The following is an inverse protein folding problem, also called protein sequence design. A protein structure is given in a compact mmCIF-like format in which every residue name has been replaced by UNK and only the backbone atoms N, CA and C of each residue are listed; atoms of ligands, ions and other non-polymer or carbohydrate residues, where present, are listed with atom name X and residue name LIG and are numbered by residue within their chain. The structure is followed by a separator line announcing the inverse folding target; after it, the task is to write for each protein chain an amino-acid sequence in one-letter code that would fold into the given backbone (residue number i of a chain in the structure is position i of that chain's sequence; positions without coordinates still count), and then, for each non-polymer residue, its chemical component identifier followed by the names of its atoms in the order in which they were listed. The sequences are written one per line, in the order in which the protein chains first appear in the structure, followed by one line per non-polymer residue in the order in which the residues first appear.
data_IF_722114330683
#
_entry.id   IF_722114330683
#
_cell.length_a   1.000
_cell.length_b   1.000
_cell.length_c   1.000
_cell.angle_alpha   90.00
_cell.angle_beta   90.00
_cell.angle_gamma   90.00
#
_symmetry.space_group_name_H-M   'P 1'
#
loop_
_entity.id
_entity.type
_entity.pdbx_description
1 polymer ?
#
# COMPACT_ATOMS: atom_id res chain seq x y z
N UNK A 1 0.50 -14.05 -14.86
CA UNK A 1 0.19 -12.49 -14.43
C UNK A 1 0.12 -11.38 -15.74
N UNK A 2 0.24 -11.89 -16.91
CA UNK A 2 0.93 -10.85 -17.86
C UNK A 2 -0.43 -10.85 -18.93
N UNK A 3 -1.32 -11.50 -18.90
CA UNK A 3 -2.40 -11.87 -20.17
C UNK A 3 -3.49 -10.38 -19.26
N UNK A 4 -3.72 -10.61 -18.31
CA UNK A 4 -4.68 -9.57 -17.71
C UNK A 4 -3.88 -8.26 -18.16
N UNK A 5 -2.55 -7.87 -17.74
CA UNK A 5 -2.29 -6.56 -18.21
C UNK A 5 -2.60 -6.37 -19.29
N UNK A 6 -2.07 -7.61 -20.84
CA UNK A 6 -2.23 -7.28 -21.74
C UNK A 6 -3.69 -6.74 -22.03
N UNK A 7 -4.93 -7.68 -21.94
CA UNK A 7 -5.93 -7.70 -22.26
C UNK A 7 -6.92 -6.15 -21.79
N UNK A 8 -6.39 -5.79 -20.38
CA UNK A 8 -6.38 -4.38 -20.41
C UNK A 8 -5.68 -3.29 -20.71
N UNK A 9 -4.29 -2.95 -21.59
CA UNK A 9 -3.93 -2.07 -21.98
C UNK A 9 -4.52 -1.72 -23.22
N UNK A 10 -5.47 -2.70 -23.77
CA UNK A 10 -6.53 -2.17 -25.04
C UNK A 10 -7.16 -0.85 -24.60
N UNK A 11 -7.58 -0.67 -23.22
CA UNK A 11 -7.93 0.14 -23.39
C UNK A 11 -7.38 1.53 -23.15
N UNK A 12 -6.33 1.36 -23.53
CA UNK A 12 -5.23 2.87 -23.99
C UNK A 12 -5.26 3.69 -22.87
N UNK A 13 -5.46 3.17 -21.52
CA UNK A 13 -5.37 3.91 -20.04
C UNK A 13 -4.54 3.70 -19.50
N UNK A 14 -3.57 4.39 -18.43
CA UNK A 14 -2.26 4.09 -18.03
C UNK A 14 -3.19 2.88 -17.00
N UNK A 15 -2.49 1.78 -16.49
CA UNK A 15 -2.30 0.42 -15.87
C UNK A 15 -1.84 0.79 -14.50
N UNK A 16 -2.50 1.21 -12.87
CA UNK A 16 -2.08 0.63 -11.75
C UNK A 16 -2.38 -0.69 -11.29
N UNK A 17 -0.98 -1.16 -10.83
CA UNK A 17 -1.07 -2.69 -10.00
C UNK A 17 -1.11 -2.15 -8.78
N UNK A 18 -2.33 -2.84 -8.09
CA UNK A 18 -2.01 -3.08 -6.61
C UNK A 18 -1.87 -4.23 -6.17
N UNK A 19 -0.36 -4.29 -4.87
CA UNK A 19 -0.03 -5.15 -4.60
C UNK A 19 0.03 -5.19 -2.95
N UNK A 20 0.14 -6.06 -1.94
CA UNK A 20 0.27 -6.59 -1.03
C UNK A 20 1.47 -6.30 -0.16
N UNK A 21 2.04 -5.83 0.73
CA UNK A 21 3.40 -5.66 1.19
C UNK A 21 3.79 -6.97 1.21
N UNK A 22 3.48 -7.88 1.80
CA UNK A 22 3.54 -9.26 1.27
C UNK A 22 4.28 -10.07 0.33
N UNK A 23 3.61 -9.73 -0.87
CA UNK A 23 4.34 -9.52 -2.30
C UNK A 23 5.71 -9.70 -2.39
N UNK A 24 6.58 -10.49 -2.35
CA UNK A 24 8.08 -10.82 -2.69
C UNK A 24 8.40 -9.31 -3.89
N UNK A 25 9.47 -9.12 -3.67
CA UNK A 25 10.02 -7.99 -4.36
C UNK A 25 10.24 -8.43 -6.19
N UNK A 26 10.88 -9.57 -5.90
CA UNK A 26 10.90 -10.14 -7.29
C UNK A 26 9.97 -10.32 -8.23
N UNK A 27 8.75 -10.74 -7.24
CA UNK A 27 7.34 -10.60 -8.31
C UNK A 27 6.42 -9.49 -8.67
N UNK A 28 7.20 -8.78 -7.68
CA UNK A 28 6.42 -6.96 -8.01
C UNK A 28 8.21 -6.52 -8.88
N UNK A 29 8.56 -6.73 -9.01
CA UNK A 29 9.28 -6.04 -10.16
C UNK A 29 8.84 -6.34 -11.30
N UNK A 30 8.67 -8.19 -11.60
CA UNK A 30 8.40 -8.86 -12.64
C UNK A 30 7.10 -8.20 -13.43
N UNK A 31 5.62 -7.76 -12.17
CA UNK A 31 4.48 -7.01 -12.25
C UNK A 31 5.14 -5.60 -13.04
N UNK A 32 5.47 -5.02 -12.15
CA UNK A 32 5.75 -3.23 -12.39
C UNK A 32 6.87 -2.94 -13.57
N UNK A 33 7.63 -4.21 -13.79
CA UNK A 33 8.72 -3.73 -15.28
C UNK A 33 7.56 -4.63 -16.75
N UNK A 34 6.84 -5.04 -16.33
CA UNK A 34 5.75 -5.22 -17.90
C UNK A 34 5.36 -3.94 -18.52
N UNK A 35 5.50 -3.96 -19.48
CA UNK A 35 5.22 -2.88 -20.65
C UNK A 35 3.85 -1.95 -20.45
N UNK A 36 2.88 -3.24 -19.95
CA UNK A 36 2.20 -2.99 -19.83
C UNK A 36 1.35 -2.53 -18.35
N UNK A 37 1.90 -2.02 -17.38
CA UNK A 37 2.23 -1.68 -16.31
C UNK A 37 3.13 -0.32 -16.03
N UNK A 38 2.03 0.86 -15.86
CA UNK A 38 2.79 2.24 -15.50
C UNK A 38 2.94 2.38 -14.32
N UNK A 39 2.37 2.20 -13.08
CA UNK A 39 2.92 1.86 -11.47
C UNK A 39 2.33 1.24 -10.86
N UNK A 40 2.75 0.80 -9.42
CA UNK A 40 2.11 0.04 -8.65
C UNK A 40 1.76 1.03 -7.57
N UNK A 41 0.50 -0.04 -7.19
CA UNK A 41 -0.17 0.75 -5.55
C UNK A 41 0.49 -0.11 -4.65
N UNK A 42 0.98 0.24 -3.79
CA UNK A 42 1.00 -0.53 -1.86
C UNK A 42 0.39 0.33 -1.02
N UNK A 43 -0.07 -0.30 0.07
CA UNK A 43 -0.31 -1.86 0.07
C UNK A 43 -1.93 -1.86 -0.28
N UNK A 44 -2.17 -3.11 -0.32
CA UNK A 44 -3.39 -3.67 0.09
C UNK A 44 -3.35 -4.12 1.56
N UNK A 45 -4.51 -4.39 2.29
CA UNK A 45 -4.80 -4.94 4.04
C UNK A 45 -3.89 -6.68 3.46
N UNK A 46 -3.21 -6.65 4.92
CA UNK A 46 -2.70 -7.99 5.20
C UNK A 46 -3.59 -9.18 5.75
N UNK A 47 -4.09 -10.23 4.99
CA UNK A 47 -4.68 -11.20 5.56
C UNK A 47 -4.47 -11.37 7.04
N UNK A 48 -5.62 -11.65 7.76
CA UNK A 48 -5.50 -12.45 9.50
C UNK A 48 -4.51 -12.96 9.38
N UNK A 49 -3.82 -12.92 10.53
CA UNK A 49 -2.67 -14.40 10.81
C UNK A 49 -1.36 -14.31 9.77
N UNK A 50 -1.21 -13.60 8.62
CA UNK A 50 -0.20 -13.44 8.21
C UNK A 50 0.72 -12.16 8.18
N UNK A 51 2.18 -12.45 8.10
CA UNK A 51 2.80 -11.89 8.81
C UNK A 51 3.47 -11.81 10.49
N UNK A 52 2.53 -10.87 11.02
CA UNK A 52 2.81 -11.56 12.91
C UNK A 52 2.04 -12.78 13.10
N UNK A 53 3.19 -13.06 14.74
CA UNK A 53 2.85 -14.12 15.25
C UNK A 53 1.52 -13.83 15.67
N UNK A 54 1.24 -15.76 16.39
CA UNK A 54 -0.07 -15.71 16.40
C UNK A 54 -0.72 -14.97 18.07
N UNK A 55 0.61 -15.00 18.73
CA UNK A 55 0.07 -14.04 19.75
C UNK A 55 -0.61 -12.48 20.18
N UNK A 56 0.56 -11.99 18.77
CA UNK A 56 -0.53 -10.34 18.39
C UNK A 56 -1.30 -10.63 17.68
N UNK A 57 -1.95 -11.44 17.30
CA UNK A 57 -3.46 -11.31 16.31
C UNK A 57 -4.58 -12.12 17.60
N UNK A 58 -4.01 -13.08 18.53
CA UNK A 58 -4.48 -13.13 19.72
C UNK A 58 -5.07 -12.12 20.85
N UNK A 59 -4.24 -11.22 20.89
CA UNK A 59 -4.10 -9.95 22.00
C UNK A 59 -5.20 -9.28 21.16
N UNK A 60 -5.29 -8.90 19.96
CA UNK A 60 -6.24 -7.56 19.69
C UNK A 60 -7.87 -8.43 19.43
N UNK A 61 -7.92 -9.70 18.47
CA UNK A 61 -8.99 -10.03 18.39
C UNK A 61 -9.54 -11.25 19.02
N UNK A 62 -9.01 -11.94 20.26
CA UNK A 62 -8.80 -13.47 20.84
C UNK A 62 -8.70 -14.47 19.59
N UNK A 63 -9.33 -15.86 19.86
CA UNK A 63 -8.72 -17.44 19.67
C UNK A 63 -8.74 -16.86 17.95
N UNK A 64 -9.96 -16.42 17.49
CA UNK A 64 -9.68 -16.46 15.82
C UNK A 64 -10.30 -14.99 15.60
N UNK A 65 -10.14 -15.06 14.36
CA UNK A 65 -10.90 -14.07 13.73
C UNK A 65 -11.66 -13.22 13.95
N UNK A 66 -12.56 -12.28 14.34
CA UNK A 66 -14.29 -11.55 14.26
C UNK A 66 -15.03 -12.00 12.90
N UNK A 67 -14.32 -12.07 12.11
CA UNK A 67 -14.22 -11.94 10.31
C UNK A 67 -14.23 -13.49 9.80
N UNK A 68 -14.21 -14.49 10.47
CA UNK A 68 -13.63 -15.64 10.01
C UNK A 68 -14.60 -16.46 9.74
N UNK A 69 -16.03 -16.27 9.85
CA UNK A 69 -16.95 -16.74 8.80
C UNK A 69 -16.98 -16.06 7.24
N UNK A 70 -16.28 -14.56 7.00
CA UNK A 70 -16.17 -14.31 5.85
C UNK A 70 -14.52 -14.36 5.35
N UNK A 71 -14.11 -15.80 5.92
CA UNK A 71 -12.98 -16.07 5.38
C UNK A 71 -11.56 -15.02 5.69
N UNK A 72 -12.28 -14.32 7.14
CA UNK A 72 -11.20 -13.66 7.69
C UNK A 72 -11.22 -12.35 7.35
N UNK A 73 -10.37 -11.41 8.45
CA UNK A 73 -10.19 -9.92 8.14
C UNK A 73 -8.63 -10.14 7.43
N UNK A 74 -8.47 -8.76 7.61
CA UNK A 74 -7.21 -8.14 7.13
C UNK A 74 -6.95 -6.93 8.22
N UNK A 75 -5.44 -7.61 8.23
CA UNK A 75 -4.89 -5.55 8.82
C UNK A 75 -4.61 -4.88 8.03
N UNK A 76 -4.89 -3.46 8.54
CA UNK A 76 -4.52 -2.26 8.07
C UNK A 76 -3.90 -1.34 8.66
N UNK A 77 -3.95 -0.40 9.02
CA UNK A 77 -4.02 1.00 9.86
C UNK A 77 -2.66 0.89 10.13
N UNK A 78 -2.44 1.49 10.91
CA UNK A 78 -1.08 2.18 12.06
C UNK A 78 -0.04 0.72 11.71
N UNK A 79 -0.26 -0.75 12.12
CA UNK A 79 0.62 -1.59 11.78
C UNK A 79 1.07 -2.10 10.51
N UNK A 80 0.64 -1.40 9.57
CA UNK A 80 0.70 -1.66 8.15
C UNK A 80 1.33 -0.55 7.62
N UNK A 81 1.73 0.56 8.08
CA UNK A 81 2.64 1.97 7.51
C UNK A 81 4.01 1.48 7.72
N UNK A 82 4.63 0.63 8.58
CA UNK A 82 5.55 0.02 8.68
C UNK A 82 6.00 -0.82 7.96
N UNK A 83 5.34 -1.64 7.40
CA UNK A 83 5.26 -2.71 6.30
C UNK A 83 5.79 -2.16 4.76
N UNK A 84 4.78 -1.50 5.07
CA UNK A 84 4.96 -0.78 3.74
C UNK A 84 5.88 0.12 3.22
N UNK A 85 6.47 1.01 4.32
CA UNK A 85 7.23 1.77 4.18
C UNK A 85 8.72 1.03 3.49
N UNK A 86 8.93 0.38 4.51
CA UNK A 86 10.22 -1.04 4.42
C UNK A 86 10.38 -1.94 2.91
N UNK A 87 8.79 -1.80 2.34
CA UNK A 87 8.53 -2.64 1.12
C UNK A 87 9.10 -1.73 -0.11
N UNK A 88 8.58 -0.29 0.03
CA UNK A 88 8.88 0.94 -0.78
C UNK A 88 10.00 1.11 -0.61
N UNK A 89 10.82 1.11 0.06
CA UNK A 89 12.51 1.39 0.45
C UNK A 89 13.53 0.22 -0.16
N UNK A 90 12.69 -1.36 0.15
CA UNK A 90 13.31 -2.43 -0.32
C UNK A 90 13.43 -2.40 -2.12
N UNK A 91 12.27 -2.44 -2.98
CA UNK A 91 12.15 -2.47 -3.95
C UNK A 91 12.57 -1.24 -4.83
N UNK A 92 12.83 -0.10 -4.35
CA UNK A 92 13.49 1.05 -4.92
C UNK A 92 15.01 1.07 -5.14
N UNK A 93 15.13 0.30 -3.91
CA UNK A 93 17.22 -0.44 -3.73
C UNK A 93 17.21 -1.19 -4.49
N UNK A 94 16.40 -2.36 -5.10
CA UNK A 94 16.78 -2.93 -6.37
C UNK A 94 16.46 -2.49 -7.50
N UNK A 95 16.06 -1.06 -7.67
CA UNK A 95 15.90 -0.16 -8.77
C UNK A 95 14.95 0.04 -9.71
N UNK A 96 13.88 -0.75 -8.65
CA UNK A 96 12.21 -0.31 -9.46
C UNK A 96 12.65 1.43 -9.89
N UNK A 97 12.38 1.90 -10.97
CA UNK A 97 12.06 3.53 -11.00
C UNK A 97 10.86 4.06 -11.55
N UNK A 98 9.31 3.45 -11.83
CA UNK A 98 8.33 3.31 -12.15
C UNK A 98 7.67 4.38 -10.89
N UNK A 99 6.28 5.16 -10.79
CA UNK A 99 5.76 5.31 -9.90
C UNK A 99 5.20 4.38 -8.99
N UNK A 100 5.03 4.56 -7.71
CA UNK A 100 4.58 4.20 -6.86
C UNK A 100 3.69 5.09 -5.72
N UNK A 101 2.07 4.52 -6.38
CA UNK A 101 1.44 5.07 -4.73
C UNK A 101 1.23 4.37 -3.60
N UNK A 102 1.81 4.99 -2.62
CA UNK A 102 1.77 4.45 -1.18
C UNK A 102 1.20 4.53 0.00
N UNK A 103 0.31 3.89 0.39
CA UNK A 103 -0.78 3.84 1.56
C UNK A 103 -0.50 2.92 2.41
N UNK A 104 -1.60 2.50 3.57
CA UNK A 104 -1.41 2.06 4.80
C UNK A 104 -1.18 2.67 6.13
N UNK A 105 -2.07 2.93 6.89
CA UNK A 105 -1.52 3.77 8.22
C UNK A 105 -1.18 4.57 8.10
N UNK A 106 -1.37 5.50 6.90
CA UNK A 106 -1.27 7.23 7.32
C UNK A 106 -2.49 7.69 8.12
N UNK A 107 -2.33 8.07 9.01
CA UNK A 107 -3.74 8.56 10.10
C UNK A 107 -3.11 10.38 10.30
N UNK A 108 -2.35 10.54 9.82
CA UNK A 108 -1.88 12.07 10.12
C UNK A 108 -1.31 12.54 8.98
N UNK A 109 -1.20 14.05 8.95
CA UNK A 109 -0.31 15.09 8.35
C UNK A 109 1.44 14.58 7.99
N UNK A 110 2.13 14.33 8.86
CA UNK A 110 3.15 13.88 9.18
C UNK A 110 3.51 12.24 8.73
N UNK A 111 2.58 11.70 8.34
CA UNK A 111 2.80 9.97 8.10
C UNK A 111 2.85 10.05 6.58
N UNK A 112 3.15 11.13 5.74
CA UNK A 112 3.04 11.34 4.36
C UNK A 112 4.45 11.61 4.13
N UNK A 113 4.84 12.40 4.65
CA UNK A 113 6.50 12.38 4.85
C UNK A 113 7.32 11.41 4.89
N UNK A 114 6.99 10.38 5.76
CA UNK A 114 7.33 9.09 5.80
C UNK A 114 7.43 8.38 4.64
N UNK A 115 6.61 8.63 3.68
CA UNK A 115 5.87 8.00 2.46
C UNK A 115 7.10 8.15 1.31
N UNK A 116 7.10 9.72 0.96
CA UNK A 116 7.92 10.70 0.71
C UNK A 116 9.54 10.31 0.71
N UNK A 117 10.17 10.04 1.97
CA UNK A 117 10.79 9.53 2.26
C UNK A 117 11.60 8.13 2.16
N UNK A 118 10.58 7.26 2.39
CA UNK A 118 10.97 5.91 1.61
C UNK A 118 10.92 5.79 0.07
N UNK A 119 10.52 6.62 -0.54
CA UNK A 119 10.52 6.40 -2.24
C UNK A 119 9.02 6.39 -2.62
N UNK A 120 7.89 6.70 -2.33
CA UNK A 120 7.00 7.09 -2.88
C UNK A 120 6.52 8.01 -3.78
N UNK A 121 5.85 8.19 -4.71
CA UNK A 121 5.61 9.35 -5.62
C UNK A 121 4.48 9.90 -5.37
N UNK A 122 3.35 9.28 -4.88
CA UNK A 122 2.10 9.86 -4.61
C UNK A 122 1.15 8.62 -3.23
N UNK A 123 0.55 9.37 -2.42
CA UNK A 123 -0.32 8.54 -1.43
C UNK A 123 -1.69 8.14 -1.40
N UNK A 124 -1.97 7.03 -1.31
CA UNK A 124 -3.61 6.80 -0.88
C UNK A 124 -4.53 6.89 0.46
N UNK A 125 -5.21 7.62 0.59
CA UNK A 125 -6.10 7.36 2.30
C UNK A 125 -7.02 6.45 2.14
N UNK A 126 -6.80 5.44 2.85
CA UNK A 126 -7.70 4.62 3.81
C UNK A 126 -8.49 4.80 4.80
N UNK A 127 -7.78 4.07 5.57
CA UNK A 127 -7.77 4.15 7.57
C UNK A 127 -8.80 5.30 8.02
N UNK A 128 -7.36 6.63 7.41
CA UNK A 128 -7.93 7.85 7.64
C UNK A 128 -9.45 8.38 7.81
N UNK A 129 -9.59 8.26 7.14
CA UNK A 129 -11.55 8.65 6.23
C UNK A 129 -12.10 7.88 7.39
N UNK A 130 -11.91 6.82 8.09
CA UNK A 130 -12.65 6.21 8.66
C UNK A 130 -12.92 6.38 10.39
N UNK A 131 -11.41 6.60 10.78
CA UNK A 131 -10.68 6.81 11.94
C UNK A 131 -10.81 8.25 12.35
N UNK A 132 -10.21 8.86 11.56
CA UNK A 132 -9.48 10.23 11.56
C UNK A 132 -10.03 11.34 10.72
N UNK A 133 -11.37 11.26 10.24
CA UNK A 133 -11.94 11.61 9.09
C UNK A 133 -11.46 13.79 9.02
N UNK A 134 -11.51 14.09 10.52
CA UNK A 134 -11.28 15.45 10.29
C UNK A 134 -10.01 15.75 10.61
N UNK A 135 -8.71 14.63 9.82
CA UNK A 135 -7.54 14.59 9.63
C UNK A 135 -7.09 14.96 8.10
N UNK A 136 -8.12 14.50 7.68
CA UNK A 136 -8.07 13.89 5.58
C UNK A 136 -7.58 14.95 5.13
N UNK A 137 -8.55 16.15 5.41
CA UNK A 137 -7.81 17.67 4.82
C UNK A 137 -6.81 18.20 4.58
N UNK A 138 -6.25 18.52 6.02
CA UNK A 138 -4.66 18.47 6.24
C UNK A 138 -3.64 17.26 5.57
N UNK A 139 -4.23 16.54 5.99
CA UNK A 139 -3.37 14.96 5.29
C UNK A 139 -3.06 15.48 3.78
N UNK A 140 -4.19 15.57 2.78
CA UNK A 140 -4.18 16.50 1.30
C UNK A 140 -2.92 16.85 1.26
N UNK A 141 -3.68 18.47 1.82
CA UNK A 141 -3.06 19.53 1.85
C UNK A 141 -1.26 19.28 2.21
N UNK A 142 -0.74 18.36 3.29
CA UNK A 142 0.49 17.56 3.18
C UNK A 142 0.94 17.11 1.70
N UNK A 143 -0.08 16.20 1.36
CA UNK A 143 0.86 15.88 0.39
C UNK A 143 0.84 16.30 -1.02
N UNK A 144 0.01 17.27 -1.59
CA UNK A 144 -0.15 18.25 -2.47
C UNK A 144 1.56 18.93 -2.16
N UNK A 145 1.25 19.44 -0.94
CA UNK A 145 2.96 20.08 -0.84
C UNK A 145 4.34 19.28 -0.63
N UNK A 146 3.74 17.97 -1.34
CA UNK A 146 4.95 17.01 -0.78
C UNK A 146 5.28 16.39 -2.57
N UNK A 147 4.42 16.20 -3.06
CA UNK A 147 4.32 15.58 -4.66
C UNK A 147 3.68 16.73 -5.69
N UNK A 148 3.07 17.51 -5.22
CA UNK A 148 2.31 18.43 -6.47
C UNK A 148 2.89 19.37 -6.77
N UNK A 149 4.36 19.56 -6.78
CA UNK A 149 5.02 20.83 -7.17
C UNK A 149 5.66 19.97 -8.42
N UNK A 150 5.14 20.20 -9.58
CA UNK A 150 5.53 20.33 -10.75
C UNK A 150 5.27 21.69 -11.48
#
# INVERSE_FOLDING_TARGET
MSVGLKILSELGIPLQVKVNALTPIEAALEIGNNQNCDSLCVSNAIPYGSYFPEPWWKAGFGDKSPLAKYNGGALSEDPLRNITLAWIEKIRRVGFSKPINGGGGILKPDHVDQYRDSGADSVFLGSIAVLRGWRVHKTIERAYKLFGDE
#
